data_IF_021873985359
#
_entry.id   IF_021873985359
#
_cell.length_a   1.000
_cell.length_b   1.000
_cell.length_c   1.000
_cell.angle_alpha   90.00
_cell.angle_beta   90.00
_cell.angle_gamma   90.00
#
_symmetry.space_group_name_H-M   'P 1'
#
loop_
_entity.id
_entity.type
_entity.pdbx_description
1 polymer ?
#
# COMPACT_ATOMS: atom_id res chain seq x y z
N UNK A 1 26.28 24.39 12.60
CA UNK A 1 26.37 25.07 11.37
C UNK A 1 26.93 25.85 11.32
N UNK A 2 27.39 26.62 9.76
CA UNK A 2 28.29 27.77 9.62
C UNK A 2 27.13 28.68 9.97
N UNK A 3 26.89 29.87 10.33
CA UNK A 3 26.09 30.99 10.04
C UNK A 3 26.17 31.58 8.70
N UNK A 4 25.52 31.34 7.93
CA UNK A 4 25.32 31.70 6.39
C UNK A 4 25.53 33.22 5.65
N UNK A 5 25.27 33.87 7.12
CA UNK A 5 25.17 35.40 6.81
C UNK A 5 23.88 36.08 7.94
N UNK A 6 23.50 37.26 7.61
CA UNK A 6 23.13 38.19 8.61
C UNK A 6 22.03 39.15 8.11
N UNK A 7 20.97 39.34 8.85
CA UNK A 7 20.28 40.68 7.76
C UNK A 7 20.83 41.45 8.21
N UNK A 8 20.61 42.34 7.15
CA UNK A 8 19.59 42.63 6.11
C UNK A 8 20.15 42.14 5.03
N UNK A 9 21.96 41.57 4.69
CA UNK A 9 22.44 41.09 3.60
C UNK A 9 21.66 39.93 3.43
N UNK A 10 21.29 38.56 3.97
CA UNK A 10 20.19 37.51 4.09
C UNK A 10 18.91 37.42 4.08
N UNK A 11 18.15 37.26 2.98
CA UNK A 11 16.73 37.80 3.64
C UNK A 11 16.31 36.13 2.67
N UNK A 12 15.34 35.21 3.48
CA UNK A 12 15.28 34.29 3.07
C UNK A 12 13.89 34.43 2.19
N UNK A 13 12.99 35.60 2.60
CA UNK A 13 11.78 36.07 1.93
C UNK A 13 12.01 36.20 0.90
N UNK A 14 13.43 36.66 0.15
CA UNK A 14 13.46 37.07 -1.14
C UNK A 14 13.75 35.82 -2.16
N UNK A 15 13.41 34.80 -1.99
CA UNK A 15 13.49 33.40 -2.49
C UNK A 15 11.89 32.95 -3.01
N UNK A 16 11.15 33.54 -2.00
CA UNK A 16 9.75 33.11 -1.84
C UNK A 16 8.85 34.48 -2.03
N UNK A 17 9.65 35.61 -2.71
CA UNK A 17 8.71 36.86 -2.97
C UNK A 17 7.87 37.01 -4.49
N UNK A 18 8.33 35.96 -5.41
CA UNK A 18 7.75 35.82 -6.82
C UNK A 18 7.33 34.28 -7.06
N UNK A 19 6.78 33.95 -7.47
CA UNK A 19 6.56 32.42 -8.29
C UNK A 19 7.63 32.12 -9.13
N UNK A 20 8.16 32.53 -10.06
CA UNK A 20 9.00 32.10 -10.58
C UNK A 20 10.26 31.29 -9.87
N UNK A 21 10.62 32.20 -9.08
CA UNK A 21 11.66 32.14 -7.91
C UNK A 21 11.16 30.74 -7.09
N UNK A 22 9.76 30.83 -6.57
CA UNK A 22 9.31 29.63 -5.76
C UNK A 22 9.17 27.94 -6.58
N UNK A 23 8.76 28.22 -7.95
CA UNK A 23 9.08 27.42 -8.77
C UNK A 23 10.34 26.60 -9.36
N UNK A 24 11.43 27.48 -9.27
CA UNK A 24 12.92 27.23 -9.39
C UNK A 24 13.15 26.47 -8.08
N UNK A 25 12.96 27.04 -7.11
CA UNK A 25 13.47 26.56 -5.92
C UNK A 25 12.57 24.97 -5.22
N UNK A 26 12.01 24.69 -5.75
CA UNK A 26 11.03 22.99 -5.68
C UNK A 26 12.02 21.86 -6.00
N UNK A 27 12.32 21.21 -5.08
CA UNK A 27 13.47 19.99 -4.93
C UNK A 27 11.84 18.64 -4.92
N UNK A 28 11.03 19.21 -4.67
CA UNK A 28 10.18 17.83 -5.13
C UNK A 28 8.91 17.61 -6.16
N UNK A 29 9.11 17.00 -6.69
CA UNK A 29 8.13 16.81 -7.91
C UNK A 29 7.44 15.51 -7.74
N UNK A 30 5.71 15.82 -7.92
CA UNK A 30 4.97 14.63 -8.12
C UNK A 30 4.33 14.64 -9.40
N UNK A 31 4.41 13.49 -9.97
CA UNK A 31 4.26 12.97 -11.04
C UNK A 31 3.11 11.63 -10.99
N UNK A 32 2.00 11.33 -11.85
CA UNK A 32 1.55 10.14 -11.58
C UNK A 32 2.41 8.69 -11.66
N UNK A 33 3.46 8.57 -12.13
CA UNK A 33 4.70 7.72 -11.84
C UNK A 33 4.54 7.64 -10.57
N UNK A 34 4.46 8.32 -9.37
CA UNK A 34 4.66 8.57 -8.07
C UNK A 34 4.01 7.22 -7.31
N UNK A 35 2.33 7.50 -8.17
CA UNK A 35 1.22 6.38 -7.68
C UNK A 35 0.84 5.79 -7.91
N UNK A 36 0.19 4.67 -6.94
CA UNK A 36 0.20 3.22 -7.12
C UNK A 36 -1.55 2.96 -6.64
N UNK A 37 -2.81 2.77 -7.14
CA UNK A 37 -4.21 3.00 -6.61
C UNK A 37 -4.57 1.42 -6.14
N UNK A 38 -4.84 1.62 -4.80
CA UNK A 38 -5.25 0.26 -4.04
C UNK A 38 -6.70 -0.04 -4.19
N UNK A 39 -6.97 -0.93 -4.80
CA UNK A 39 -8.42 -1.39 -5.33
C UNK A 39 -9.11 -2.71 -4.49
N UNK A 40 -10.10 -2.54 -3.95
CA UNK A 40 -10.96 -3.71 -3.39
C UNK A 40 -11.69 -4.10 -4.78
N UNK A 41 -11.35 -5.91 -4.91
CA UNK A 41 -11.78 -6.49 -5.80
C UNK A 41 -12.61 -7.41 -4.75
N UNK A 42 -14.03 -7.93 -5.45
CA UNK A 42 -15.50 -8.54 -5.03
C UNK A 42 -15.74 -9.60 -6.72
N UNK A 43 -16.21 -10.55 -5.96
CA UNK A 43 -16.88 -11.81 -7.09
C UNK A 43 -18.24 -10.85 -7.65
N UNK A 44 -18.38 -11.59 -8.62
CA UNK A 44 -19.70 -11.13 -9.44
C UNK A 44 -19.47 -10.19 -10.76
N UNK A 45 -20.59 -10.11 -11.39
CA UNK A 45 -20.63 -9.21 -12.73
C UNK A 45 -21.09 -8.16 -12.43
N UNK A 46 -20.48 -6.75 -13.42
CA UNK A 46 -21.33 -5.62 -13.44
C UNK A 46 -21.69 -4.91 -11.71
N UNK A 47 -20.76 -5.63 -11.36
CA UNK A 47 -21.23 -5.04 -9.56
C UNK A 47 -20.12 -4.19 -8.96
N UNK A 48 -20.57 -2.55 -8.21
CA UNK A 48 -19.89 -1.67 -7.83
C UNK A 48 -20.86 -1.98 -6.26
N UNK A 49 -19.59 -1.76 -5.39
CA UNK A 49 -20.40 -1.77 -3.63
C UNK A 49 -19.67 -0.92 -3.13
N UNK A 50 -19.81 0.00 -2.74
CA UNK A 50 -19.49 1.18 -1.94
C UNK A 50 -18.87 0.13 -0.80
N UNK A 51 -17.86 1.45 -0.21
CA UNK A 51 -17.34 0.77 1.22
C UNK A 51 -18.33 2.14 1.96
N UNK A 52 -18.76 1.65 2.86
CA UNK A 52 -19.32 2.84 4.04
C UNK A 52 -18.31 3.75 4.94
N UNK A 53 -17.21 3.46 5.15
CA UNK A 53 -16.23 3.74 6.15
C UNK A 53 -15.05 4.91 5.05
N UNK A 54 -15.21 4.70 3.35
CA UNK A 54 -14.36 4.84 2.88
C UNK A 54 -15.08 5.83 1.54
N UNK A 55 -15.61 7.42 1.62
CA UNK A 55 -16.07 7.89 0.67
C UNK A 55 -15.60 7.44 -0.95
N UNK A 56 -16.29 7.48 -1.98
CA UNK A 56 -16.13 7.49 -3.34
C UNK A 56 -15.09 6.45 -3.72
N UNK A 57 -14.96 5.12 -2.34
CA UNK A 57 -14.43 4.13 -2.57
C UNK A 57 -15.21 3.00 -2.59
N UNK A 58 -14.82 2.09 -3.54
CA UNK A 58 -15.77 0.48 -4.36
C UNK A 58 -15.63 -0.44 -3.72
N UNK A 59 -16.13 -1.52 -3.39
CA UNK A 59 -15.85 -3.21 -4.20
C UNK A 59 -16.14 -3.29 -5.42
N UNK A 60 -14.95 -3.63 -6.45
CA UNK A 60 -15.34 -3.77 -8.23
C UNK A 60 -15.68 -5.14 -8.54
N UNK A 61 -16.22 -6.18 -9.40
CA UNK A 61 -15.93 -7.00 -9.90
C UNK A 61 -14.56 -6.75 -10.98
N UNK A 62 -14.55 -8.02 -11.32
CA UNK A 62 -13.22 -7.85 -12.19
C UNK A 62 -13.52 -6.99 -13.59
N UNK A 63 -14.59 -7.22 -14.25
CA UNK A 63 -14.99 -6.32 -15.63
C UNK A 63 -15.36 -5.00 -15.05
N UNK A 64 -15.57 -4.42 -13.78
CA UNK A 64 -15.38 -3.05 -13.46
C UNK A 64 -14.05 -2.41 -13.10
N UNK A 65 -13.47 -3.09 -12.43
CA UNK A 65 -12.24 -3.40 -12.36
C UNK A 65 -11.22 -2.79 -13.42
N UNK A 66 -11.65 -3.98 -14.70
CA UNK A 66 -10.83 -3.58 -15.97
C UNK A 66 -11.09 -1.95 -16.62
N UNK A 67 -12.47 -1.40 -16.07
CA UNK A 67 -12.83 0.14 -16.82
C UNK A 67 -11.63 0.89 -16.14
N UNK A 68 -12.03 0.76 -14.53
CA UNK A 68 -10.57 1.28 -13.67
C UNK A 68 -8.92 1.17 -13.84
N UNK A 69 -8.44 0.20 -14.40
CA UNK A 69 -7.55 -0.11 -14.83
C UNK A 69 -7.32 0.29 -16.15
N UNK A 70 -8.20 0.64 -17.25
CA UNK A 70 -8.42 1.67 -18.63
C UNK A 70 -7.75 3.41 -18.15
N UNK A 71 -9.05 3.74 -17.05
CA UNK A 71 -8.58 4.92 -16.71
C UNK A 71 -7.31 5.26 -16.37
N UNK A 72 -6.79 4.46 -15.36
CA UNK A 72 -5.46 4.58 -14.47
C UNK A 72 -4.50 4.76 -15.94
N UNK A 73 -4.54 3.36 -17.04
CA UNK A 73 -3.20 3.83 -18.35
C UNK A 73 -3.57 5.31 -18.96
N UNK A 74 -5.02 6.20 -19.15
CA UNK A 74 -5.04 7.16 -19.17
C UNK A 74 -4.77 8.33 -18.84
N UNK A 75 -4.34 7.96 -17.34
CA UNK A 75 -3.60 9.10 -16.53
C UNK A 75 -2.39 9.20 -16.12
N UNK A 76 -1.37 7.65 -16.92
CA UNK A 76 -0.07 7.79 -16.51
C UNK A 76 0.05 6.83 -15.17
N UNK A 77 -1.04 6.17 -14.44
CA UNK A 77 -0.94 5.70 -13.07
C UNK A 77 -0.20 4.11 -13.26
N UNK A 78 0.81 4.22 -12.78
CA UNK A 78 1.74 2.77 -13.44
C UNK A 78 1.24 1.32 -13.11
N UNK A 79 1.03 1.46 -11.65
CA UNK A 79 0.39 0.26 -10.81
C UNK A 79 -0.83 0.13 -10.15
N UNK A 80 -1.85 -0.86 -10.10
CA UNK A 80 -2.47 -1.02 -9.44
C UNK A 80 -2.42 -2.20 -8.28
N UNK A 81 -2.78 -2.00 -7.15
CA UNK A 81 -2.54 -3.01 -5.99
C UNK A 81 -3.89 -3.95 -5.69
N UNK A 82 -3.97 -4.75 -5.65
CA UNK A 82 -5.45 -5.68 -5.03
C UNK A 82 -5.52 -6.25 -3.94
N UNK A 83 -6.42 -5.83 -3.35
CA UNK A 83 -6.80 -6.46 -2.07
C UNK A 83 -8.73 -6.75 -2.25
N UNK A 84 -8.38 -8.43 -2.07
CA UNK A 84 -9.77 -9.30 -2.29
C UNK A 84 -10.46 -8.63 -0.91
N UNK A 85 -12.23 -8.97 -1.31
CA UNK A 85 -12.80 -9.47 -0.24
C UNK A 85 -14.12 -10.62 -0.69
N UNK A 86 -13.32 -11.37 0.25
CA UNK A 86 -13.98 -12.53 -0.29
C UNK A 86 -15.47 -13.30 1.01
N UNK A 87 -16.05 -13.77 0.14
CA UNK A 87 -17.41 -14.33 0.46
C UNK A 87 -17.34 -15.30 1.63
N UNK A 88 -18.22 -14.91 2.67
CA UNK A 88 -17.77 -16.06 3.90
C UNK A 88 -17.90 -17.00 3.96
N UNK A 89 -18.37 -18.26 2.92
CA UNK A 89 -18.57 -19.54 2.54
C UNK A 89 -16.97 -20.03 2.34
N UNK A 90 -16.26 -19.02 1.51
CA UNK A 90 -14.87 -19.85 1.37
C UNK A 90 -13.77 -19.17 1.93
N UNK A 91 -14.35 -18.19 3.45
CA UNK A 91 -12.99 -18.15 4.38
C UNK A 91 -12.86 -19.58 5.56
N UNK A 92 -11.98 -19.86 5.48
CA UNK A 92 -11.44 -20.77 6.23
C UNK A 92 -10.67 -20.60 7.49
N UNK A 93 -10.43 -21.10 8.49
CA UNK A 93 -9.26 -21.42 9.89
C UNK A 93 -7.95 -21.15 9.38
N UNK A 94 -7.70 -21.90 8.44
CA UNK A 94 -6.37 -21.65 7.82
C UNK A 94 -6.55 -20.83 6.59
N UNK A 95 -7.60 -20.08 5.55
CA UNK A 95 -6.98 -19.25 4.83
C UNK A 95 -7.07 -19.82 3.71
N UNK A 96 -7.09 -21.50 3.34
CA UNK A 96 -6.42 -21.96 2.39
C UNK A 96 -7.05 -21.28 0.50
N UNK A 97 -7.88 -20.53 0.91
CA UNK A 97 -8.53 -19.54 -0.28
C UNK A 97 -7.38 -19.04 -0.85
N UNK A 98 -6.57 -18.31 -0.07
CA UNK A 98 -5.69 -17.80 -0.43
C UNK A 98 -4.60 -18.34 -1.54
N UNK A 99 -4.83 -20.06 -1.70
CA UNK A 99 -3.69 -20.35 -2.65
C UNK A 99 -4.15 -21.02 -3.59
N UNK A 100 -5.38 -20.69 -4.05
CA UNK A 100 -6.48 -20.97 -4.87
C UNK A 100 -5.73 -20.63 -6.16
N UNK A 101 -5.49 -21.02 -7.08
CA UNK A 101 -4.97 -20.42 -8.88
C UNK A 101 -6.47 -20.12 -9.59
N UNK A 102 -7.58 -20.28 -9.29
CA UNK A 102 -8.49 -20.03 -9.69
C UNK A 102 -9.26 -18.90 -9.20
N UNK A 103 -8.84 -18.76 -8.09
CA UNK A 103 -9.49 -17.41 -6.88
C UNK A 103 -9.58 -16.37 -7.04
N UNK A 104 -10.56 -15.57 -6.74
CA UNK A 104 -10.24 -14.11 -6.90
C UNK A 104 -9.69 -13.52 -7.57
N UNK A 105 -8.34 -13.06 -7.03
CA UNK A 105 -6.93 -12.53 -6.84
C UNK A 105 -6.35 -13.22 -8.39
N UNK A 106 -5.86 -14.56 -8.22
CA UNK A 106 -5.62 -14.90 -9.89
C UNK A 106 -6.25 -14.55 -11.34
N UNK A 107 -7.74 -14.60 -10.89
CA UNK A 107 -8.37 -14.61 -12.18
C UNK A 107 -8.59 -12.89 -12.41
N UNK A 108 -8.10 -11.95 -11.36
CA UNK A 108 -8.46 -10.97 -11.46
C UNK A 108 -7.13 -10.30 -12.42
N UNK A 109 -5.89 -10.80 -11.92
CA UNK A 109 -4.27 -10.48 -12.29
C UNK A 109 -4.16 -10.78 -13.53
N UNK A 110 -5.08 -12.17 -13.94
CA UNK A 110 -4.81 -12.75 -15.68
C UNK A 110 -5.22 -11.66 -16.42
N UNK A 111 -7.16 -11.48 -16.15
CA UNK A 111 -7.67 -10.36 -16.83
C UNK A 111 -7.02 -8.78 -17.08
N UNK A 112 -6.50 -8.42 -15.71
CA UNK A 112 -6.03 -7.66 -16.17
C UNK A 112 -4.57 -7.11 -17.31
N UNK A 113 -3.47 -8.60 -16.64
CA UNK A 113 -2.85 -8.59 -17.88
C UNK A 113 -2.95 -8.72 -19.30
N UNK A 114 -4.08 -9.54 -19.97
CA UNK A 114 -4.50 -9.64 -20.95
C UNK A 114 -5.10 -8.59 -21.40
N UNK A 115 -5.29 -7.28 -20.65
CA UNK A 115 -6.26 -6.26 -21.54
C UNK A 115 -5.40 -4.78 -21.19
N UNK A 116 -4.38 -5.29 -20.11
CA UNK A 116 -3.19 -3.90 -19.78
C UNK A 116 -1.98 -4.74 -19.69
N UNK A 117 -1.35 -5.01 -20.64
CA UNK A 117 -0.18 -5.50 -20.25
C UNK A 117 1.25 -5.07 -19.73
N UNK A 118 1.05 -3.36 -19.92
CA UNK A 118 1.95 -2.57 -19.42
C UNK A 118 1.61 -2.20 -18.08
N UNK A 119 0.22 -2.04 -17.71
CA UNK A 119 0.17 -2.12 -16.23
C UNK A 119 0.38 -2.72 -15.29
N UNK A 120 1.29 -2.30 -14.14
CA UNK A 120 1.99 -3.10 -13.33
C UNK A 120 0.66 -3.87 -12.07
N UNK A 121 1.01 -5.09 -11.97
CA UNK A 121 0.02 -5.46 -10.86
C UNK A 121 0.42 -5.75 -9.40
N UNK A 122 0.28 -5.10 -9.04
CA UNK A 122 0.52 -5.80 -7.24
C UNK A 122 -0.62 -6.14 -6.71
N UNK A 123 0.13 -7.20 -5.90
CA UNK A 123 -0.77 -8.50 -5.38
C UNK A 123 -0.12 -8.53 -3.61
N UNK A 124 -1.17 -8.32 -2.37
CA UNK A 124 -1.24 -8.44 -1.40
C UNK A 124 -1.31 -9.72 -0.65
N UNK A 125 -0.23 -10.10 0.32
CA UNK A 125 0.10 -11.39 0.73
C UNK A 125 -0.11 -11.38 2.12
N UNK A 126 -1.49 -12.11 2.16
CA UNK A 126 -1.42 -12.06 3.95
C UNK A 126 -2.95 -12.79 3.69
N UNK A 127 -3.22 -13.32 4.87
CA UNK A 127 -3.93 -14.05 5.20
C UNK A 127 -5.14 -13.50 5.61
N UNK A 128 -5.52 -12.47 6.58
CA UNK A 128 -6.85 -11.60 7.01
C UNK A 128 -8.08 -11.78 5.75
N UNK A 129 -8.54 -11.55 4.36
CA UNK A 129 -9.29 -11.65 3.96
C UNK A 129 -10.01 -12.77 3.80
N UNK A 130 -9.14 -14.17 3.92
CA UNK A 130 -9.14 -15.63 3.86
C UNK A 130 -9.42 -16.03 5.08
N UNK A 131 -9.28 -15.70 6.40
CA UNK A 131 -9.32 -16.52 7.15
C UNK A 131 -10.59 -15.87 7.88
N UNK A 132 -11.46 -17.13 8.67
CA UNK A 132 -12.48 -17.20 9.73
C UNK A 132 -12.23 -16.10 10.82
N UNK A 133 -11.08 -15.79 11.39
CA UNK A 133 -10.67 -14.98 12.08
C UNK A 133 -10.09 -13.49 11.74
N UNK A 134 -9.81 -13.81 11.05
CA UNK A 134 -9.22 -12.45 10.33
C UNK A 134 -7.84 -11.66 10.74
N UNK A 135 -7.48 -12.69 11.29
CA UNK A 135 -5.74 -12.53 11.60
C UNK A 135 -4.72 -12.95 10.38
N UNK A 136 -3.59 -11.76 10.16
CA UNK A 136 -2.86 -12.32 8.89
C UNK A 136 -1.81 -13.58 8.98
N UNK A 137 -2.14 -14.51 9.82
CA UNK A 137 -1.49 -15.71 9.91
C UNK A 137 -2.29 -16.84 10.38
N UNK A 138 -2.04 -17.25 10.82
CA UNK A 138 -2.89 -18.86 11.24
C UNK A 138 -2.57 -18.66 12.62
N UNK A 139 -3.73 -19.26 13.44
CA UNK A 139 -3.22 -19.42 14.73
C UNK A 139 -3.85 -21.12 15.46
N UNK A 140 -3.16 -20.73 16.82
CA UNK A 140 -3.49 -22.04 17.50
C UNK A 140 -4.64 -22.19 18.03
N UNK A 141 -4.94 -23.01 19.18
CA UNK A 141 -5.96 -23.01 20.36
C UNK A 141 -6.15 -22.15 21.14
N UNK A 142 -4.93 -21.45 21.12
CA UNK A 142 -4.68 -19.85 22.11
C UNK A 142 -5.18 -18.74 21.48
N UNK A 143 -5.36 -18.66 20.18
CA UNK A 143 -4.99 -17.46 19.37
C UNK A 143 -3.44 -16.79 19.50
N UNK A 144 -2.58 -17.58 19.09
CA UNK A 144 -1.15 -17.33 19.04
C UNK A 144 -1.27 -17.50 17.83
N UNK A 145 -0.06 -16.76 16.90
CA UNK A 145 0.29 -16.50 15.50
C UNK A 145 1.09 -17.67 15.30
N UNK A 146 1.12 -18.61 14.25
CA UNK A 146 1.98 -19.88 14.30
C UNK A 146 3.29 -19.42 13.22
N UNK A 147 3.82 -18.23 13.37
CA UNK A 147 5.19 -18.23 12.08
C UNK A 147 5.12 -18.93 11.28
N UNK A 148 5.99 -20.28 10.94
CA UNK A 148 6.39 -20.94 10.48
C UNK A 148 5.47 -21.37 9.80
N UNK A 149 4.30 -22.15 10.02
CA UNK A 149 3.04 -22.39 9.51
C UNK A 149 2.36 -21.73 8.20
N UNK A 150 2.40 -20.43 8.73
CA UNK A 150 1.80 -19.08 8.33
C UNK A 150 2.40 -18.65 7.00
N UNK A 151 4.08 -19.01 6.77
CA UNK A 151 5.00 -18.47 5.89
C UNK A 151 4.92 -19.68 4.48
N UNK A 152 4.51 -21.18 5.09
CA UNK A 152 4.23 -22.07 4.36
C UNK A 152 2.58 -21.70 3.46
N UNK A 153 1.63 -21.04 4.04
CA UNK A 153 0.50 -20.78 3.48
C UNK A 153 0.75 -19.56 2.40
N UNK A 154 1.91 -18.47 3.01
CA UNK A 154 2.22 -17.35 2.00
C UNK A 154 2.93 -17.50 1.14
N UNK A 155 3.45 -18.52 0.90
CA UNK A 155 4.22 -19.02 -0.42
C UNK A 155 3.37 -19.75 -1.29
N UNK A 156 2.31 -20.57 -0.89
CA UNK A 156 1.53 -21.15 -1.54
C UNK A 156 0.81 -19.94 -2.03
N UNK A 157 0.08 -18.91 -1.63
CA UNK A 157 -0.46 -17.64 -1.92
C UNK A 157 0.05 -17.21 -2.93
N UNK A 158 1.96 -16.35 -2.81
CA UNK A 158 2.59 -16.03 -3.81
C UNK A 158 2.50 -17.06 -5.18
N UNK A 159 2.67 -18.28 -4.81
CA UNK A 159 2.85 -18.84 -5.90
C UNK A 159 1.64 -18.61 -6.56
N UNK A 160 0.18 -19.05 -6.45
CA UNK A 160 -0.66 -18.72 -7.09
C UNK A 160 -0.75 -17.30 -7.84
N UNK A 161 -0.29 -15.95 -7.14
CA UNK A 161 0.12 -15.06 -7.89
C UNK A 161 1.14 -14.71 -8.71
N UNK A 162 1.76 -15.30 -8.27
CA UNK A 162 2.70 -15.20 -9.41
C UNK A 162 2.49 -15.86 -11.16
N UNK A 163 2.15 -17.41 -11.13
CA UNK A 163 1.53 -18.10 -11.94
C UNK A 163 0.80 -17.30 -12.52
N UNK A 164 -0.06 -16.10 -11.96
CA UNK A 164 -0.89 -15.69 -12.67
C UNK A 164 -0.63 -14.32 -13.37
N UNK A 165 0.59 -14.54 -12.92
CA UNK A 165 1.30 -13.49 -13.63
C UNK A 165 1.18 -11.82 -12.97
N UNK A 166 1.43 -12.01 -11.70
CA UNK A 166 1.30 -10.74 -10.60
C UNK A 166 3.24 -9.79 -11.30
N UNK A 167 2.97 -8.57 -10.97
CA UNK A 167 4.41 -8.28 -11.47
C UNK A 167 5.36 -7.74 -10.28
N UNK A 168 4.07 -7.82 -8.94
CA UNK A 168 4.46 -7.65 -7.26
C UNK A 168 4.14 -8.05 -6.61
N UNK A 169 4.74 -8.93 -5.35
CA UNK A 169 3.83 -9.31 -4.35
C UNK A 169 4.60 -8.68 -3.15
N UNK A 170 3.52 -8.46 -2.22
CA UNK A 170 3.65 -7.56 -1.34
C UNK A 170 3.40 -8.46 -0.15
N UNK A 171 4.44 -8.77 0.72
CA UNK A 171 3.84 -9.76 1.80
C UNK A 171 3.85 -8.44 3.15
N UNK A 172 2.21 -8.23 3.79
CA UNK A 172 1.87 -7.28 4.44
C UNK A 172 1.36 -8.07 6.28
N UNK A 173 2.46 -9.25 5.86
CA UNK A 173 1.67 -9.76 7.12
C UNK A 173 2.52 -10.29 8.54
N UNK A 174 3.78 -9.64 8.36
CA UNK A 174 4.23 -9.59 9.27
C UNK A 174 5.72 -10.57 9.92
N UNK A 175 5.03 -11.64 9.14
CA UNK A 175 5.64 -13.06 9.78
C UNK A 175 7.52 -12.89 9.57
N UNK A 176 8.15 -13.31 10.45
CA UNK A 176 9.80 -13.24 10.60
C UNK A 176 10.12 -14.09 9.32
N UNK A 177 11.22 -13.77 8.65
CA UNK A 177 11.96 -14.45 7.92
C UNK A 177 10.89 -14.92 6.57
N UNK A 178 9.58 -14.04 6.18
CA UNK A 178 8.72 -14.59 5.18
C UNK A 178 9.38 -14.09 3.81
N UNK A 179 9.73 -12.96 3.76
CA UNK A 179 10.95 -12.60 2.53
C UNK A 179 11.93 -13.48 1.69
N UNK A 180 12.66 -13.79 2.39
CA UNK A 180 13.68 -14.75 2.43
C UNK A 180 12.92 -16.12 1.84
N UNK A 181 11.92 -16.71 2.02
CA UNK A 181 11.25 -17.93 1.89
C UNK A 181 10.71 -17.84 0.39
N UNK A 182 10.10 -16.65 0.40
CA UNK A 182 8.97 -16.15 -0.89
C UNK A 182 9.99 -16.03 -1.68
N UNK A 183 11.02 -15.00 -1.73
CA UNK A 183 12.47 -15.11 -2.49
C UNK A 183 12.35 -16.47 -3.09
N UNK A 184 12.92 -17.28 -2.36
CA UNK A 184 13.59 -18.45 -2.43
C UNK A 184 12.49 -19.20 -3.57
N UNK A 185 11.70 -19.53 -3.27
CA UNK A 185 10.64 -19.96 -4.13
C UNK A 185 10.21 -19.54 -5.39
N UNK A 186 9.89 -17.76 -5.89
CA UNK A 186 10.24 -17.26 -6.31
C UNK A 186 11.63 -17.75 -7.44
N UNK A 187 12.77 -17.80 -6.94
CA UNK A 187 14.05 -17.92 -8.05
C UNK A 187 13.83 -19.75 -8.66
N UNK A 188 13.80 -20.46 -7.40
CA UNK A 188 13.94 -21.87 -7.69
C UNK A 188 12.65 -22.10 -8.58
N UNK A 189 11.95 -21.39 -8.55
CA UNK A 189 10.11 -21.63 -9.53
C UNK A 189 10.83 -20.94 -11.03
N UNK A 190 11.52 -20.21 -11.23
CA UNK A 190 11.69 -19.56 -12.38
C UNK A 190 10.67 -18.08 -12.80
N UNK A 191 10.09 -17.72 -11.58
CA UNK A 191 9.26 -16.23 -11.61
C UNK A 191 10.53 -15.01 -10.95
N UNK A 192 12.12 -14.79 -11.80
CA UNK A 192 12.86 -14.24 -11.50
C UNK A 192 12.74 -12.71 -11.82
N UNK A 193 11.72 -12.40 -12.57
CA UNK A 193 11.10 -10.92 -12.45
C UNK A 193 10.07 -10.62 -11.77
N UNK A 194 9.73 -11.17 -10.94
CA UNK A 194 8.35 -10.85 -9.92
C UNK A 194 8.90 -10.38 -8.63
N UNK A 195 8.38 -8.98 -8.55
CA UNK A 195 9.39 -8.12 -7.95
C UNK A 195 8.58 -8.51 -5.71
N UNK A 196 9.09 -8.59 -5.04
CA UNK A 196 8.89 -8.45 -3.61
C UNK A 196 8.89 -6.73 -3.11
N UNK A 197 7.72 -6.55 -2.83
CA UNK A 197 7.38 -5.22 -2.05
C UNK A 197 7.09 -5.70 -0.78
N UNK A 198 8.14 -5.66 0.25
CA UNK A 198 8.11 -5.84 2.22
C UNK A 198 7.12 -4.73 2.48
N UNK A 199 5.91 -4.87 3.26
CA UNK A 199 5.95 -4.25 4.17
C UNK A 199 6.32 -4.16 5.54
N UNK A 200 7.63 -3.64 5.20
CA UNK A 200 8.63 -3.89 6.33
C UNK A 200 8.79 -3.16 7.66
N UNK A 201 7.98 -2.06 7.44
CA UNK A 201 8.04 -0.98 8.68
C UNK A 201 6.14 -0.42 8.72
N UNK A 202 5.31 -1.79 9.15
CA UNK A 202 3.80 -2.13 9.09
C UNK A 202 3.72 -1.78 11.15
N UNK A 203 3.12 -0.78 11.38
CA UNK A 203 2.19 -0.50 12.32
C UNK A 203 1.34 -0.95 12.87
N UNK A 204 1.14 -1.22 14.47
CA UNK A 204 -0.29 -1.69 14.50
C UNK A 204 -1.29 -0.28 14.95
N UNK A 205 -1.98 0.13 13.72
CA UNK A 205 -2.32 1.30 13.87
C UNK A 205 -4.07 1.58 13.75
N UNK A 206 -4.45 2.23 14.10
CA UNK A 206 -6.06 2.86 14.63
C UNK A 206 -6.42 3.54 13.08
N UNK A 207 -5.52 4.10 11.87
CA UNK A 207 -6.10 4.23 10.95
C UNK A 207 -6.46 3.14 9.84
N UNK A 208 -6.20 1.76 10.53
CA UNK A 208 -6.73 0.55 9.55
C UNK A 208 -7.94 0.54 9.68
N UNK A 209 -8.85 1.30 10.21
CA UNK A 209 -10.30 0.90 10.63
C UNK A 209 -11.41 0.72 9.06
N UNK A 210 -11.21 1.82 8.72
CA UNK A 210 -12.24 1.50 7.07
C UNK A 210 -11.47 0.64 5.98
N UNK A 211 -10.44 0.17 6.36
CA UNK A 211 -10.07 -0.91 5.72
C UNK A 211 -10.10 -2.07 5.48
N UNK A 212 -10.27 -2.62 7.30
CA UNK A 212 -11.17 -3.45 7.77
C UNK A 212 -12.28 -3.90 7.11
N UNK A 213 -13.48 -2.69 7.07
CA UNK A 213 -14.49 -2.19 6.41
C UNK A 213 -14.40 -3.07 5.11
N UNK A 214 -14.00 -2.78 4.49
CA UNK A 214 -13.74 -2.76 2.70
C UNK A 214 -13.35 -4.39 2.76
N UNK A 215 -12.17 -4.77 3.20
CA UNK A 215 -11.87 -5.97 3.20
C UNK A 215 -13.07 -7.14 3.97
N UNK A 216 -13.93 -7.07 4.59
CA UNK A 216 -14.54 -7.81 5.54
C UNK A 216 -13.96 -8.10 6.83
N UNK A 217 -13.06 -8.11 7.03
CA UNK A 217 -12.42 -8.47 8.20
C UNK A 217 -13.03 -8.07 9.76
N UNK A 218 -13.63 -6.72 9.65
CA UNK A 218 -13.57 -5.70 10.83
C UNK A 218 -14.43 -6.69 11.84
N UNK A 219 -15.44 -7.53 11.36
CA UNK A 219 -16.52 -8.44 12.48
C UNK A 219 -15.83 -9.48 13.44
N UNK A 220 -14.32 -10.11 12.33
CA UNK A 220 -13.85 -11.33 12.56
C UNK A 220 -12.66 -11.31 13.83
N UNK A 221 -12.10 -10.33 13.85
CA UNK A 221 -10.78 -10.19 15.36
C UNK A 221 -11.52 -10.38 16.55
N UNK A 222 -12.55 -10.18 17.01
CA UNK A 222 -13.11 -10.35 18.49
C UNK A 222 -12.37 -9.49 19.21
N UNK A 223 -11.60 -10.00 20.26
CA UNK A 223 -10.88 -9.44 21.57
C UNK A 223 -9.07 -9.74 21.28
N UNK A 224 -8.77 -10.11 19.73
CA UNK A 224 -7.61 -10.29 19.40
C UNK A 224 -6.89 -8.68 19.32
N UNK A 225 -6.01 -8.91 18.86
CA UNK A 225 -5.34 -7.72 18.45
C UNK A 225 -4.01 -8.22 17.68
N UNK A 226 -3.36 -7.26 16.60
CA UNK A 226 -2.76 -7.48 15.76
C UNK A 226 -1.39 -6.91 15.91
N UNK A 227 -1.10 -6.35 17.09
CA UNK A 227 0.45 -5.63 17.82
C UNK A 227 1.14 -6.54 18.50
N UNK A 228 0.72 -7.79 18.26
CA UNK A 228 1.90 -9.39 18.51
C UNK A 228 2.79 -9.50 17.70
N UNK A 229 2.52 -9.03 16.44
CA UNK A 229 2.89 -9.31 15.15
C UNK A 229 3.38 -7.84 14.53
N UNK A 230 2.68 -6.84 14.70
CA UNK A 230 3.11 -5.38 13.59
C UNK A 230 3.69 -4.60 14.83
N UNK A 231 4.10 -3.53 14.58
CA UNK A 231 5.36 -2.53 14.99
C UNK A 231 4.47 -1.69 15.80
N UNK A 232 5.13 -1.82 17.30
CA UNK A 232 4.30 -0.58 17.94
C UNK A 232 4.58 0.90 17.68
N UNK A 233 3.05 1.70 17.69
CA UNK A 233 3.88 2.93 17.29
C UNK A 233 4.59 3.80 17.97
N UNK A 234 4.89 3.40 18.99
CA UNK A 234 5.70 4.25 20.23
C UNK A 234 7.29 4.26 19.54
N UNK A 235 7.70 2.89 18.87
CA UNK A 235 9.10 2.55 17.94
C UNK A 235 9.53 3.33 16.80
N UNK A 236 10.49 3.92 16.34
CA UNK A 236 11.03 3.87 15.06
C UNK A 236 12.17 3.34 14.89
N UNK A 237 13.11 2.89 15.91
CA UNK A 237 13.92 1.78 15.37
C UNK A 237 14.38 0.89 14.80
N UNK A 238 13.24 0.04 15.53
CA UNK A 238 12.83 -1.29 14.77
C UNK A 238 12.40 -1.54 13.65
N UNK A 239 11.59 -0.39 13.07
CA UNK A 239 11.49 -0.14 11.77
C UNK A 239 12.83 -0.20 11.12
N UNK A 240 14.01 0.31 11.03
CA UNK A 240 15.01 0.06 10.69
C UNK A 240 15.84 -1.49 10.47
N UNK A 241 15.34 -1.96 11.95
CA UNK A 241 15.80 -3.59 11.66
C UNK A 241 14.89 -4.35 10.95
N UNK A 242 13.73 -4.25 10.78
CA UNK A 242 12.74 -5.02 10.32
C UNK A 242 13.16 -4.70 8.79
N UNK A 243 13.35 -3.78 8.27
CA UNK A 243 14.06 -2.95 7.02
C UNK A 243 15.08 -3.97 6.76
N UNK A 244 15.81 -3.84 7.23
CA UNK A 244 17.71 -4.25 7.23
C UNK A 244 17.24 -5.70 6.81
N UNK A 245 16.40 -6.41 7.68
CA UNK A 245 16.32 -8.14 7.18
C UNK A 245 15.77 -8.06 6.14
N UNK A 246 14.32 -7.77 5.25
CA UNK A 246 13.45 -7.93 4.41
C UNK A 246 14.46 -7.22 3.54
N UNK A 247 15.38 -6.41 3.54
CA UNK A 247 16.18 -6.08 2.11
C UNK A 247 17.58 -7.29 2.32
N UNK A 248 17.78 -8.06 3.13
CA UNK A 248 18.77 -8.84 3.24
C UNK A 248 18.57 -10.00 2.58
N UNK A 249 16.73 -10.51 2.90
CA UNK A 249 16.19 -11.78 2.74
C UNK A 249 15.97 -11.39 1.26
N UNK A 250 16.50 -10.10 0.83
CA UNK A 250 15.81 -10.22 -0.81
C UNK A 250 14.66 -8.97 -1.33
N UNK A 251 13.64 -8.65 -0.46
CA UNK A 251 12.91 -7.16 -0.88
C UNK A 251 14.00 -6.70 -1.68
N UNK A 252 13.06 -6.08 -2.76
CA UNK A 252 13.47 -5.26 -3.66
C UNK A 252 12.94 -3.76 -3.31
N UNK A 253 11.91 -3.61 -3.10
CA UNK A 253 11.25 -2.18 -2.65
C UNK A 253 10.54 -2.36 -1.62
N UNK A 254 10.34 -1.37 -0.22
CA UNK A 254 10.40 -1.45 1.51
C UNK A 254 9.13 -0.36 1.58
N UNK A 255 8.18 -0.93 2.20
CA UNK A 255 7.09 0.31 1.95
C UNK A 255 6.82 0.09 4.01
N UNK A 256 6.72 1.41 4.10
CA UNK A 256 6.20 2.03 5.62
C UNK A 256 4.83 1.98 5.54
N UNK A 257 3.64 1.95 6.41
CA UNK A 257 2.65 1.70 6.44
C UNK A 257 2.14 2.06 8.00
N UNK A 258 1.45 3.13 8.26
CA UNK A 258 0.70 3.96 7.59
C UNK A 258 1.53 5.05 7.09
N UNK A 259 1.18 6.06 6.38
CA UNK A 259 1.71 7.44 5.49
C UNK A 259 2.18 8.51 6.69
N UNK A 260 1.24 9.48 6.36
CA UNK A 260 1.38 10.83 6.92
C UNK A 260 2.14 10.17 8.53
N UNK A 261 1.57 10.20 9.29
CA UNK A 261 1.99 9.75 11.02
C UNK A 261 3.74 9.50 10.77
N UNK A 262 3.80 8.86 9.78
CA UNK A 262 4.85 7.73 10.22
C UNK A 262 6.11 8.09 9.01
N UNK A 263 6.26 9.71 8.61
CA UNK A 263 7.25 10.66 7.71
C UNK A 263 8.68 10.62 8.00
N UNK A 264 8.27 10.40 9.47
CA UNK A 264 9.82 10.62 10.32
C UNK A 264 10.84 8.90 9.75
N UNK A 265 9.75 8.06 10.32
CA UNK A 265 10.18 6.80 9.61
C UNK A 265 10.85 6.47 8.37
N UNK A 266 9.83 6.76 7.20
CA UNK A 266 10.02 6.85 5.79
C UNK A 266 11.45 7.92 5.78
N UNK A 267 11.36 8.82 5.82
CA UNK A 267 12.89 9.87 5.91
C UNK A 267 14.04 8.92 6.56
N UNK A 268 14.18 8.05 7.69
CA UNK A 268 14.93 7.39 8.49
C UNK A 268 15.40 5.92 7.43
N UNK A 269 14.39 5.27 6.82
CA UNK A 269 14.61 4.18 6.03
C UNK A 269 15.49 4.85 4.75
N UNK A 270 14.69 5.64 3.93
CA UNK A 270 15.28 6.30 3.18
C UNK A 270 16.90 6.63 3.35
N UNK A 271 17.26 7.48 4.21
CA UNK A 271 18.53 7.67 4.19
C UNK A 271 19.53 6.80 5.14
N UNK A 272 18.50 5.82 6.05
CA UNK A 272 19.93 4.32 5.89
C UNK A 272 20.32 3.48 4.66
N UNK A 273 19.36 2.94 3.91
CA UNK A 273 18.95 2.07 3.25
C UNK A 273 19.27 2.67 1.73
N UNK A 274 18.76 3.73 1.63
CA UNK A 274 18.69 4.43 0.14
C UNK A 274 18.01 3.25 -0.98
N UNK A 275 17.48 2.39 -0.08
CA UNK A 275 16.68 1.42 -0.73
C UNK A 275 15.10 2.16 -1.87
N UNK A 276 14.82 1.50 -2.63
CA UNK A 276 13.00 1.93 -3.41
C UNK A 276 11.85 1.71 -2.48
N UNK A 277 11.88 2.60 -1.26
CA UNK A 277 11.22 3.25 -0.38
C UNK A 277 9.86 3.80 -0.28
N UNK A 278 8.80 2.49 -0.36
CA UNK A 278 7.02 3.06 -1.00
C UNK A 278 6.53 3.62 0.96
N UNK A 279 5.31 4.11 0.63
CA UNK A 279 4.53 4.81 1.49
C UNK A 279 3.08 4.38 1.60
N UNK A 280 2.18 4.17 2.30
CA UNK A 280 0.95 3.71 2.29
C UNK A 280 0.59 4.79 2.74
N UNK A 281 -0.63 5.65 2.13
CA UNK A 281 -1.16 6.82 2.63
C UNK A 281 -2.81 5.95 2.73
N UNK A 282 -2.87 5.44 4.28
CA UNK A 282 -4.03 4.40 4.28
C UNK A 282 -5.20 5.10 4.41
N UNK A 283 -6.24 4.06 4.38
CA UNK A 283 -7.66 4.20 4.11
C UNK A 283 -8.07 5.31 5.59
N UNK A 284 -7.97 5.15 6.64
CA UNK A 284 -7.59 6.25 8.05
C UNK A 284 -7.88 7.66 7.51
N UNK A 285 -6.42 7.81 6.77
CA UNK A 285 -6.06 9.17 6.22
C UNK A 285 -6.56 9.74 5.20
N UNK A 286 -7.16 8.69 4.26
CA UNK A 286 -8.10 9.15 2.98
C UNK A 286 -9.28 9.50 4.12
N UNK A 287 -9.79 8.63 4.80
CA UNK A 287 -11.43 8.93 4.90
C UNK A 287 -11.58 10.34 5.98
N UNK A 288 -10.24 10.38 6.85
CA UNK A 288 -10.24 11.63 7.81
C UNK A 288 -10.19 13.17 6.71
N UNK A 289 -9.67 13.16 5.49
CA UNK A 289 -9.38 14.32 4.38
C UNK A 289 -10.88 14.11 3.72
N UNK A 290 -11.22 13.35 3.31
CA UNK A 290 -12.92 13.33 2.85
C UNK A 290 -13.83 13.66 3.40
N UNK A 291 -13.95 13.20 4.99
CA UNK A 291 -14.79 13.68 5.92
C UNK A 291 -15.23 15.01 6.35
N UNK A 292 -13.34 15.11 6.34
CA UNK A 292 -12.93 16.81 6.76
C UNK A 292 -13.60 17.77 5.80
N UNK A 293 -13.03 17.77 4.35
CA UNK A 293 -13.27 18.51 3.33
C UNK A 293 -14.83 18.66 3.18
N UNK A 294 -15.82 17.03 3.62
CA UNK A 294 -17.28 17.12 3.91
C UNK A 294 -17.98 18.24 4.18
N UNK A 295 -17.42 18.34 5.82
CA UNK A 295 -17.73 19.33 6.23
C UNK A 295 -17.20 20.49 6.62
N UNK A 296 -16.91 21.27 5.24
CA UNK A 296 -16.13 22.37 4.94
C UNK A 296 -14.67 23.12 5.61
N UNK A 297 -14.17 22.21 6.48
CA UNK A 297 -13.15 22.33 7.29
C UNK A 297 -11.99 22.57 6.42
N UNK A 298 -11.61 21.79 5.64
CA UNK A 298 -10.13 22.15 4.55
C UNK A 298 -10.65 21.90 3.26
N UNK A 299 -10.17 22.27 2.05
CA UNK A 299 -10.04 21.96 0.87
C UNK A 299 -9.35 20.97 0.58
N UNK A 300 -10.28 19.82 -0.09
CA UNK A 300 -9.70 18.42 -0.75
C UNK A 300 -8.58 18.22 -0.80
N UNK A 301 -8.53 19.40 -2.68
CA UNK A 301 -7.44 19.25 -3.69
C UNK A 301 -6.29 19.71 -2.84
N UNK A 302 -6.60 20.63 -2.30
CA UNK A 302 -4.70 21.25 -1.63
C UNK A 302 -4.42 20.12 -0.62
N UNK A 303 -5.50 19.76 0.78
CA UNK A 303 -4.79 19.08 1.39
C UNK A 303 -3.97 18.09 0.80
N UNK A 304 -4.88 17.46 -0.31
CA UNK A 304 -4.05 16.04 -0.67
C UNK A 304 -2.94 15.99 -1.40
N UNK A 305 -2.95 17.25 -2.16
CA UNK A 305 -1.71 17.46 -2.75
C UNK A 305 -0.61 17.45 -2.27
N UNK A 306 -0.98 18.77 -1.18
CA UNK A 306 0.29 18.55 0.17
C UNK A 306 0.94 17.63 0.34
N UNK A 307 -0.18 16.38 0.66
CA UNK A 307 0.01 15.34 1.81
C UNK A 307 0.55 14.81 0.52
N UNK A 308 0.80 14.42 -0.46
CA UNK A 308 1.40 13.61 -1.62
C UNK A 308 2.65 14.08 -1.72
N UNK A 309 3.18 15.39 -1.43
CA UNK A 309 4.00 15.83 -1.92
C UNK A 309 5.02 15.83 -0.38
N UNK A 310 4.55 15.92 0.58
CA UNK A 310 5.30 15.67 2.62
C UNK A 310 5.50 13.93 2.53
N UNK A 311 4.90 13.35 1.44
CA UNK A 311 5.56 12.07 1.30
C UNK A 311 6.48 11.56 0.63
N UNK A 312 6.59 12.57 -0.27
CA UNK A 312 7.67 12.39 -1.36
C UNK A 312 8.74 13.11 -0.77
N UNK A 313 8.61 14.75 -0.35
CA UNK A 313 9.48 15.50 0.45
C UNK A 313 10.36 14.44 1.50
N UNK A 314 9.54 13.17 2.41
CA UNK A 314 9.93 12.60 3.03
C UNK A 314 10.97 11.56 2.41
N UNK A 315 10.94 11.16 1.36
CA UNK A 315 11.83 10.20 0.58
C UNK A 315 11.05 9.39 -0.21
N UNK A 316 9.81 9.28 0.03
CA UNK A 316 9.19 8.23 -0.56
C UNK A 316 9.53 7.84 -2.07
N UNK A 317 9.74 7.04 -2.74
CA UNK A 317 9.76 6.53 -4.85
C UNK A 317 8.35 6.42 -5.05
N UNK A 318 7.57 6.10 -4.35
CA UNK A 318 6.16 6.00 -4.79
C UNK A 318 5.50 5.86 -3.40
N UNK A 319 3.98 6.05 -4.14
CA UNK A 319 2.74 6.19 -2.76
C UNK A 319 1.46 5.08 -3.28
N UNK A 320 0.94 4.17 -2.73
CA UNK A 320 -0.22 3.88 -2.50
C UNK A 320 -1.05 4.82 -1.99
N UNK A 321 -2.29 4.81 -2.50
CA UNK A 321 -3.29 6.07 -2.19
C UNK A 321 -4.40 5.73 -3.15
N UNK A 322 -5.78 5.79 -2.26
CA UNK A 322 -6.82 5.91 -2.53
C UNK A 322 -7.24 6.97 -3.07
N UNK A 323 -6.63 8.38 -3.12
CA UNK A 323 -6.84 9.49 -4.11
C UNK A 323 -5.81 9.65 -5.11
N UNK A 324 -5.52 8.69 -5.82
CA UNK A 324 -4.32 8.03 -6.91
C UNK A 324 -4.95 8.65 -8.11
N UNK A 325 -6.36 8.37 -8.87
CA UNK A 325 -7.22 9.05 -10.05
C UNK A 325 -7.19 10.72 -9.62
N UNK A 326 -7.58 11.17 -8.45
CA UNK A 326 -7.94 12.29 -8.22
C UNK A 326 -6.81 12.83 -8.38
N UNK A 327 -5.44 12.79 -7.63
CA UNK A 327 -4.24 13.23 -7.87
C UNK A 327 -3.82 13.55 -9.26
N UNK A 328 -4.12 12.62 -10.28
CA UNK A 328 -3.45 11.97 -11.42
C UNK A 328 -4.23 12.95 -12.16
N UNK A 329 -5.50 12.90 -12.08
CA UNK A 329 -6.14 14.01 -12.75
C UNK A 329 -6.08 15.34 -12.61
N UNK A 330 -5.96 15.44 -11.43
CA UNK A 330 -5.21 17.36 -11.01
C UNK A 330 -3.96 17.87 -11.36
N UNK A 331 -3.29 16.86 -11.77
CA UNK A 331 -1.64 16.70 -12.40
C UNK A 331 -1.84 17.15 -13.81
N UNK A 332 -2.83 16.22 -14.15
CA UNK A 332 -2.94 16.23 -16.01
C UNK A 332 -3.83 17.68 -16.17
N UNK A 333 -4.89 18.33 -15.36
CA UNK A 333 -5.00 19.42 -15.78
C UNK A 333 -3.66 21.13 -15.17
N UNK A 334 -2.57 20.89 -15.08
CA UNK A 334 -1.93 21.30 -14.65
C UNK A 334 -1.31 22.02 -13.50
N UNK A 335 -2.34 21.41 -12.42
CA UNK A 335 -2.30 21.61 -10.54
C UNK A 335 -0.89 21.19 -10.36
N UNK A 336 0.14 22.23 -9.86
CA UNK A 336 1.33 21.93 -9.11
C UNK A 336 1.10 22.92 -7.82
N UNK A 337 1.18 21.88 -6.79
CA UNK A 337 1.39 22.99 -5.49
C UNK A 337 2.10 24.03 -5.17
#
# INVERSE_FOLDING_TARGET
>A
MQTLGQYPFVRMRRMRHDDFSRRLMRETVLTPNDLILPVFVQEGENKVTPVPTMPDVNRLSIDELLKLCGEMVELGIPMVALFPHIDDELKTPDGVEAANPDGLIPRAVKAIKAAYPQLGVMCDVALDPYTTHGQDGLIDETGYILNDETIEMLVRQVRAQAQAGADVVAPSDMMDGRIGVIRKMLEEEGFIHTRIMAYSAKYASAFYGPFRDAVGSSGNLGKSTKAVYQQDPANSDEALWEVGLDLAEGADMVMVKPGMPYLDVVRRVKDEFKAPTFVYHVSGEYAMIKCAAAAGCIDEKKITMESMICCKRAGADGILTYCALDVARWLKEGYNY
#
